data_IF_171453879585
#
_entry.id   IF_171453879585
#
_cell.length_a   1.000
_cell.length_b   1.000
_cell.length_c   1.000
_cell.angle_alpha   90.00
_cell.angle_beta   90.00
_cell.angle_gamma   90.00
#
_symmetry.space_group_name_H-M   'P 1'
#
loop_
_entity.id
_entity.type
_entity.pdbx_description
1 polymer ?
#
# COMPACT_ATOMS: atom_id res chain seq x y z
N UNK A 1 1.17 30.63 -38.03
CA UNK A 1 0.14 29.33 -38.13
C UNK A 1 0.24 28.60 -39.40
N UNK A 2 0.68 27.40 -39.29
CA UNK A 2 0.76 26.65 -40.82
C UNK A 2 -0.98 26.42 -40.80
N UNK A 3 -1.59 27.45 -41.84
CA UNK A 3 -3.05 26.37 -41.69
C UNK A 3 -2.46 24.85 -42.53
N UNK A 4 -3.26 23.97 -41.87
CA UNK A 4 -3.22 22.29 -42.42
C UNK A 4 -4.31 22.52 -43.19
N UNK A 5 -3.93 22.43 -44.99
CA UNK A 5 -4.79 22.30 -45.70
C UNK A 5 -6.33 21.38 -45.11
N UNK A 6 -7.57 21.97 -45.01
CA UNK A 6 -8.98 21.18 -45.24
C UNK A 6 -8.84 19.83 -45.96
N UNK A 7 -8.79 18.96 -46.05
CA UNK A 7 -9.44 17.44 -46.86
C UNK A 7 -11.09 16.91 -46.60
N UNK A 8 -11.31 16.26 -47.06
CA UNK A 8 -12.09 15.57 -47.59
C UNK A 8 -12.09 14.03 -47.42
N UNK A 9 -12.51 13.31 -46.56
CA UNK A 9 -12.39 12.10 -46.22
C UNK A 9 -13.74 11.35 -47.19
N UNK A 10 -13.17 10.06 -47.92
CA UNK A 10 -14.29 9.63 -48.57
C UNK A 10 -14.37 7.76 -48.20
N UNK A 11 -15.57 7.43 -47.81
CA UNK A 11 -15.82 6.13 -47.46
C UNK A 11 -17.19 5.26 -48.36
N UNK A 12 -16.98 4.70 -48.48
CA UNK A 12 -18.27 3.29 -48.52
C UNK A 12 -19.19 3.51 -48.47
N UNK A 13 -20.63 3.24 -48.76
CA UNK A 13 -21.87 3.05 -47.91
C UNK A 13 -21.51 2.08 -46.94
N UNK A 14 -20.67 1.08 -47.00
CA UNK A 14 -20.44 0.04 -46.01
C UNK A 14 -19.27 0.68 -44.95
N UNK A 15 -18.77 2.26 -44.63
CA UNK A 15 -18.18 2.48 -44.10
C UNK A 15 -16.77 2.35 -44.42
N UNK A 16 -16.10 1.93 -45.41
CA UNK A 16 -15.05 1.36 -46.14
C UNK A 16 -14.33 2.69 -46.36
N UNK A 17 -12.88 3.14 -46.08
CA UNK A 17 -12.15 4.12 -46.51
C UNK A 17 -11.98 3.86 -48.01
N UNK A 18 -11.97 5.13 -48.84
CA UNK A 18 -11.74 4.74 -50.48
C UNK A 18 -10.52 5.49 -50.70
N UNK A 19 -10.96 7.06 -49.95
CA UNK A 19 -9.93 8.20 -50.88
C UNK A 19 -9.86 9.25 -49.54
N UNK A 20 -9.04 10.18 -49.81
CA UNK A 20 -8.77 11.67 -49.39
C UNK A 20 -8.61 13.22 -50.37
N UNK A 21 -9.18 13.76 -50.47
CA UNK A 21 -9.11 14.61 -51.06
C UNK A 21 -9.18 15.84 -50.44
N UNK A 22 -7.85 16.48 -51.34
CA UNK A 22 -7.32 17.59 -50.90
C UNK A 22 -8.10 19.29 -51.25
N UNK A 23 -9.08 19.34 -50.49
CA UNK A 23 -10.40 20.08 -50.59
C UNK A 23 -11.48 20.38 -49.26
N UNK A 24 -11.98 21.38 -49.04
CA UNK A 24 -12.94 21.80 -47.68
C UNK A 24 -14.03 20.37 -48.30
N UNK A 25 -15.14 19.85 -47.41
CA UNK A 25 -15.82 19.45 -47.71
C UNK A 25 -17.14 20.10 -47.82
N UNK A 26 -17.14 21.49 -47.81
CA UNK A 26 -17.98 22.48 -48.27
C UNK A 26 -17.68 22.79 -49.69
N UNK A 27 -17.21 22.53 -50.57
CA UNK A 27 -16.34 22.88 -51.73
C UNK A 27 -16.41 21.27 -52.83
N UNK A 28 -16.35 20.38 -51.75
CA UNK A 28 -16.41 18.90 -52.32
C UNK A 28 -17.85 18.71 -52.48
N UNK A 29 -18.88 19.00 -51.33
CA UNK A 29 -20.13 18.67 -51.19
C UNK A 29 -20.91 19.67 -52.72
N UNK A 30 -20.84 20.68 -53.28
CA UNK A 30 -21.24 21.33 -54.19
C UNK A 30 -21.38 20.54 -55.73
N UNK A 31 -20.15 19.89 -55.83
CA UNK A 31 -19.82 19.20 -57.19
C UNK A 31 -19.09 17.57 -56.85
N UNK A 32 -19.78 17.27 -55.93
CA UNK A 32 -18.65 15.66 -55.77
C UNK A 32 -18.00 15.22 -57.06
N UNK A 33 -18.68 15.16 -58.30
CA UNK A 33 -17.88 14.27 -59.28
C UNK A 33 -16.93 15.08 -59.90
N UNK A 34 -17.04 16.48 -59.75
CA UNK A 34 -15.85 17.28 -59.91
C UNK A 34 -14.71 17.22 -59.28
N UNK A 35 -14.53 16.67 -58.28
CA UNK A 35 -13.15 16.71 -57.18
C UNK A 35 -13.08 15.40 -57.20
N UNK A 36 -13.49 14.09 -57.06
CA UNK A 36 -13.45 12.78 -57.48
C UNK A 36 -14.14 11.97 -58.67
N UNK A 37 -14.14 11.99 -59.72
CA UNK A 37 -14.51 11.18 -60.59
C UNK A 37 -15.48 9.77 -60.07
N UNK A 38 -14.86 8.79 -59.87
CA UNK A 38 -15.24 7.66 -59.36
C UNK A 38 -16.52 8.11 -57.85
N UNK A 39 -16.90 9.36 -58.01
CA UNK A 39 -18.23 9.77 -56.67
C UNK A 39 -19.31 8.82 -57.22
N UNK A 40 -19.78 8.03 -56.32
CA UNK A 40 -21.48 7.58 -56.35
C UNK A 40 -22.20 8.33 -55.13
N UNK A 41 -23.41 8.61 -55.97
CA UNK A 41 -24.46 9.02 -54.68
C UNK A 41 -24.49 8.00 -52.48
N UNK A 42 -23.90 6.93 -53.27
CA UNK A 42 -24.15 5.90 -51.99
C UNK A 42 -22.72 6.18 -50.92
N UNK A 43 -21.90 7.18 -51.23
CA UNK A 43 -20.24 6.93 -51.15
C UNK A 43 -20.88 8.26 -49.95
N UNK A 44 -19.67 8.08 -48.45
CA UNK A 44 -20.30 9.43 -47.63
C UNK A 44 -18.82 10.18 -47.31
N UNK A 45 -19.04 11.60 -47.37
CA UNK A 45 -17.93 12.35 -47.47
C UNK A 45 -17.63 13.13 -46.27
N UNK A 46 -16.86 13.10 -45.41
CA UNK A 46 -16.55 14.04 -44.44
C UNK A 46 -15.28 14.72 -43.68
N UNK A 47 -15.07 15.51 -43.56
CA UNK A 47 -13.99 16.29 -43.03
C UNK A 47 -13.07 15.51 -42.15
N UNK A 48 -13.74 14.80 -41.20
CA UNK A 48 -13.01 13.51 -39.94
C UNK A 48 -12.44 12.44 -40.86
N UNK A 49 -10.73 12.43 -40.44
CA UNK A 49 -10.16 11.18 -40.25
C UNK A 49 -10.73 10.12 -39.41
N UNK A 50 -11.13 8.80 -39.63
CA UNK A 50 -11.44 8.08 -38.66
C UNK A 50 -10.61 6.99 -38.88
N UNK A 51 -9.86 6.07 -37.34
CA UNK A 51 -8.86 5.19 -37.76
C UNK A 51 -9.70 3.84 -38.42
N UNK A 52 -10.92 3.62 -37.48
CA UNK A 52 -11.86 2.51 -37.10
C UNK A 52 -13.10 2.99 -37.66
N UNK A 53 -13.47 3.25 -38.96
CA UNK A 53 -14.95 3.75 -39.59
C UNK A 53 -15.72 3.16 -39.13
N UNK A 54 -16.96 3.13 -38.85
CA UNK A 54 -18.79 2.72 -38.83
C UNK A 54 -19.32 3.66 -39.39
N UNK A 55 -20.39 2.87 -39.41
CA UNK A 55 -21.65 3.39 -40.11
C UNK A 55 -22.53 4.06 -38.42
N UNK A 56 -23.33 5.21 -38.35
CA UNK A 56 -23.54 5.95 -37.39
C UNK A 56 -25.18 5.35 -36.95
N UNK A 57 -25.86 4.39 -37.71
CA UNK A 57 -27.08 4.03 -38.09
C UNK A 57 -27.68 5.22 -38.67
N UNK A 58 -27.55 6.39 -39.29
CA UNK A 58 -28.17 7.59 -40.07
C UNK A 58 -27.45 6.61 -41.87
N UNK A 59 -28.42 7.54 -42.92
CA UNK A 59 -28.40 6.91 -44.07
C UNK A 59 -27.02 7.28 -44.55
N UNK A 60 -26.15 8.54 -44.02
CA UNK A 60 -24.65 8.95 -44.50
C UNK A 60 -23.86 9.53 -43.26
N UNK A 61 -23.84 8.90 -42.40
CA UNK A 61 -22.90 9.36 -41.33
C UNK A 61 -21.83 8.18 -41.02
N UNK A 62 -20.97 8.20 -40.88
CA UNK A 62 -20.03 7.43 -40.41
C UNK A 62 -19.21 8.34 -39.08
N UNK A 63 -18.78 7.62 -37.91
CA UNK A 63 -17.84 7.71 -36.89
C UNK A 63 -16.70 6.45 -36.73
N UNK A 64 -16.28 7.04 -35.65
CA UNK A 64 -15.34 6.54 -34.98
C UNK A 64 -16.00 5.07 -34.08
N UNK A 65 -15.35 3.78 -34.72
CA UNK A 65 -16.07 2.38 -33.53
C UNK A 65 -15.74 2.93 -32.27
N UNK A 66 -16.49 2.71 -31.23
CA UNK A 66 -15.73 2.77 -30.50
C UNK A 66 -15.15 1.42 -29.38
N UNK A 67 -14.91 1.69 -28.61
CA UNK A 67 -13.71 0.57 -28.31
C UNK A 67 -14.67 -1.07 -28.00
N UNK A 68 -15.88 -1.07 -27.85
CA UNK A 68 -16.11 -2.24 -27.58
C UNK A 68 -16.69 -2.90 -29.13
N UNK A 69 -16.61 -2.02 -29.95
CA UNK A 69 -17.03 -2.19 -31.45
C UNK A 69 -15.76 -2.46 -32.09
N UNK A 70 -14.25 -2.40 -31.32
CA UNK A 70 -13.31 -2.45 -32.12
C UNK A 70 -12.82 -3.73 -31.34
N UNK A 71 -13.34 -3.73 -30.25
CA UNK A 71 -13.02 -5.27 -29.60
C UNK A 71 -13.92 -6.26 -30.22
N UNK A 72 -15.18 -5.98 -30.43
CA UNK A 72 -15.82 -7.29 -31.02
C UNK A 72 -15.69 -7.35 -32.36
N UNK A 73 -14.76 -6.47 -33.26
CA UNK A 73 -14.99 -6.78 -34.71
C UNK A 73 -13.26 -7.20 -34.66
N UNK A 74 -12.69 -7.46 -34.00
CA UNK A 74 -11.49 -7.85 -34.06
C UNK A 74 -10.09 -6.97 -34.05
N UNK A 75 -10.28 -5.68 -33.64
CA UNK A 75 -9.68 -4.55 -34.47
C UNK A 75 -8.04 -4.36 -33.49
N UNK A 76 -8.76 -4.58 -32.16
CA UNK A 76 -8.31 -4.52 -30.66
C UNK A 76 -8.82 -5.54 -29.83
N UNK A 77 -7.63 -5.81 -28.72
CA UNK A 77 -7.30 -6.89 -28.04
C UNK A 77 -7.67 -6.11 -26.66
N UNK A 78 -8.46 -6.83 -25.72
CA UNK A 78 -8.08 -6.24 -24.23
C UNK A 78 -6.96 -6.36 -23.72
N UNK A 79 -6.60 -5.33 -23.25
CA UNK A 79 -5.41 -5.17 -22.55
C UNK A 79 -5.51 -5.86 -20.81
N UNK A 80 -4.25 -6.06 -20.31
CA UNK A 80 -4.58 -6.66 -18.60
C UNK A 80 -5.51 -6.05 -17.69
N UNK A 81 -5.78 -6.41 -17.24
CA UNK A 81 -6.71 -6.29 -16.28
C UNK A 81 -8.35 -5.60 -16.88
N UNK A 82 -8.43 -5.67 -18.11
CA UNK A 82 -9.80 -5.43 -19.15
C UNK A 82 -10.43 -6.27 -18.79
N UNK A 83 -11.59 -6.78 -18.89
CA UNK A 83 -12.67 -7.02 -19.41
C UNK A 83 -14.07 -6.75 -19.91
N UNK A 84 -14.62 -7.57 -20.88
CA UNK A 84 -16.09 -6.94 -21.05
C UNK A 84 -17.29 -7.51 -19.98
N UNK A 85 -17.56 -6.55 -19.86
CA UNK A 85 -18.52 -6.49 -18.78
C UNK A 85 -20.09 -7.41 -19.37
N UNK A 86 -20.29 -8.45 -19.33
CA UNK A 86 -21.77 -9.09 -20.18
C UNK A 86 -22.64 -8.62 -19.98
N UNK A 87 -23.14 -8.06 -18.95
CA UNK A 87 -24.44 -7.13 -18.70
C UNK A 87 -24.67 -6.04 -19.79
N UNK A 88 -23.63 -5.26 -19.99
CA UNK A 88 -23.35 -3.78 -20.04
C UNK A 88 -22.66 -3.60 -21.22
N UNK A 89 -21.84 -4.99 -21.96
CA UNK A 89 -21.17 -4.88 -23.28
C UNK A 89 -20.31 -3.54 -23.19
N UNK A 90 -19.91 -3.23 -21.59
CA UNK A 90 -18.56 -2.30 -21.79
C UNK A 90 -17.76 -2.87 -22.03
N UNK A 91 -16.39 -2.19 -21.43
CA UNK A 91 -14.83 -2.78 -21.38
C UNK A 91 -14.63 -1.84 -19.76
N UNK A 92 -14.22 -2.90 -19.29
CA UNK A 92 -14.61 -2.41 -17.56
C UNK A 92 -12.83 -2.66 -17.25
N UNK A 93 -12.01 -1.77 -16.19
CA UNK A 93 -11.38 -2.20 -15.87
C UNK A 93 -11.02 -2.67 -14.25
N UNK A 94 -10.22 -3.52 -14.04
CA UNK A 94 -10.01 -4.25 -12.45
C UNK A 94 -8.99 -3.56 -12.67
N UNK A 95 -9.05 -3.11 -11.14
CA UNK A 95 -7.69 -2.32 -10.55
C UNK A 95 -6.94 -3.81 -9.99
N UNK A 96 -5.14 -3.45 -10.29
CA UNK A 96 -4.34 -4.17 -9.55
C UNK A 96 -4.48 -4.18 -7.88
N UNK A 97 -4.52 -5.46 -7.17
CA UNK A 97 -4.73 -5.79 -5.84
C UNK A 97 -3.25 -5.10 -5.29
N UNK A 98 -3.33 -4.33 -4.16
CA UNK A 98 -2.06 -3.30 -3.31
C UNK A 98 -1.69 -4.58 -3.25
N UNK A 99 -1.68 -5.87 -2.64
CA UNK A 99 -0.87 -6.89 -2.29
C UNK A 99 -0.16 -7.91 -2.80
N UNK A 100 -0.46 -7.50 -4.34
CA UNK A 100 0.48 -8.58 -5.17
C UNK A 100 1.48 -8.05 -5.70
N UNK A 101 2.69 -8.68 -5.30
CA UNK A 101 4.37 -8.06 -5.75
C UNK A 101 4.44 -8.22 -7.09
N UNK A 102 3.76 -9.39 -7.75
CA UNK A 102 4.40 -9.35 -9.13
C UNK A 102 2.60 -9.52 -9.94
N UNK A 103 2.39 -8.62 -10.18
CA UNK A 103 1.00 -8.74 -11.18
C UNK A 103 0.78 -9.77 -12.30
N UNK A 104 0.15 -10.35 -12.23
CA UNK A 104 -0.23 -11.11 -13.60
C UNK A 104 -1.26 -10.78 -13.58
N UNK A 105 -2.11 -11.19 -14.80
CA UNK A 105 -3.22 -10.91 -15.37
C UNK A 105 -3.85 -12.34 -15.92
N UNK A 106 -5.19 -13.53 -15.51
CA UNK A 106 -5.45 -14.49 -16.27
C UNK A 106 -7.23 -13.64 -16.95
N UNK A 107 -6.63 -14.03 -18.17
CA UNK A 107 -7.64 -13.98 -18.94
C UNK A 107 -9.37 -14.60 -19.01
N UNK A 108 -8.46 -16.24 -18.51
CA UNK A 108 -9.76 -16.99 -18.40
C UNK A 108 -10.72 -16.66 -17.34
N UNK A 109 -9.92 -15.90 -16.12
CA UNK A 109 -10.79 -16.24 -15.22
C UNK A 109 -11.19 -14.58 -14.35
N UNK A 110 -10.69 -13.05 -15.57
CA UNK A 110 -10.98 -12.13 -15.47
C UNK A 110 -10.26 -11.73 -14.11
N UNK A 111 -9.11 -12.27 -13.48
CA UNK A 111 -8.42 -11.95 -12.17
C UNK A 111 -7.12 -11.74 -12.06
N UNK A 112 -6.54 -10.46 -11.41
CA UNK A 112 -4.99 -10.37 -11.20
C UNK A 112 -4.60 -11.43 -10.08
N UNK A 113 -3.64 -12.11 -10.02
CA UNK A 113 -3.02 -13.04 -9.18
C UNK A 113 -1.29 -13.13 -8.85
N UNK A 114 -1.27 -13.37 -8.18
CA UNK A 114 0.51 -13.47 -8.12
C UNK A 114 1.75 -14.08 -8.25
N UNK A 115 2.54 -13.51 -9.32
CA UNK A 115 3.10 -14.02 -10.61
C UNK A 115 4.32 -14.19 -9.47
N UNK A 116 4.82 -13.98 -8.60
CA UNK A 116 6.21 -14.20 -7.72
C UNK A 116 6.22 -15.94 -7.83
N UNK A 117 7.81 -16.43 -7.93
CA UNK A 117 8.12 -17.50 -7.33
C UNK A 117 7.92 -18.12 -5.73
N UNK A 118 7.87 -18.89 -5.17
CA UNK A 118 7.91 -19.00 -3.80
C UNK A 118 9.27 -18.22 -3.10
N UNK A 119 10.41 -18.79 -3.57
CA UNK A 119 11.48 -17.79 -3.12
C UNK A 119 11.38 -16.39 -3.22
N UNK A 120 10.57 -15.61 -4.18
CA UNK A 120 10.80 -14.09 -4.59
C UNK A 120 10.15 -13.18 -3.29
N UNK A 121 8.58 -14.35 -2.82
CA UNK A 121 8.09 -14.03 -1.96
C UNK A 121 8.65 -13.96 -0.61
N UNK A 122 9.08 -14.93 -0.68
CA UNK A 122 9.82 -15.69 0.71
C UNK A 122 11.53 -14.38 0.60
N UNK A 123 12.01 -13.81 -0.02
CA UNK A 123 13.10 -12.97 -0.08
C UNK A 123 12.61 -11.48 0.33
N UNK A 124 11.45 -11.50 -0.28
CA UNK A 124 10.87 -9.81 -0.01
C UNK A 124 10.14 -10.06 1.63
N UNK A 125 9.89 -10.86 1.95
CA UNK A 125 9.08 -10.66 3.27
C UNK A 125 10.47 -10.90 4.54
N UNK A 126 11.12 -11.40 4.31
CA UNK A 126 12.67 -11.53 4.68
C UNK A 126 13.14 -10.03 5.21
N UNK A 127 13.21 -9.89 3.72
CA UNK A 127 13.84 -8.37 3.50
C UNK A 127 12.93 -6.90 4.21
N UNK A 128 11.50 -7.28 4.13
CA UNK A 128 10.89 -5.92 4.42
C UNK A 128 10.28 -6.76 6.58
N UNK A 129 10.56 -7.59 6.58
CA UNK A 129 10.72 -8.19 8.23
C UNK A 129 11.95 -7.27 8.87
N UNK A 130 12.94 -6.97 8.33
CA UNK A 130 13.76 -6.34 8.93
C UNK A 130 13.35 -5.03 9.00
N UNK A 131 13.48 -4.44 7.86
CA UNK A 131 12.94 -3.18 7.74
C UNK A 131 11.60 -2.74 8.97
N UNK A 132 10.80 -3.62 8.95
CA UNK A 132 9.40 -3.29 9.73
C UNK A 132 10.10 -3.35 11.24
N UNK A 133 10.81 -4.33 11.22
CA UNK A 133 11.20 -4.01 12.82
C UNK A 133 12.17 -2.83 13.40
N UNK A 134 13.22 -2.56 12.57
CA UNK A 134 13.75 -1.27 12.51
C UNK A 134 12.65 0.01 12.84
N UNK A 135 11.94 -0.44 11.59
CA UNK A 135 10.75 0.98 11.94
C UNK A 135 9.86 0.87 13.30
N UNK A 136 9.35 -0.19 13.51
CA UNK A 136 8.81 -0.15 14.59
C UNK A 136 9.70 0.16 16.32
N UNK A 137 11.02 0.09 16.27
CA UNK A 137 12.03 0.41 16.94
C UNK A 137 11.86 1.85 17.17
N UNK A 138 12.35 2.25 16.18
CA UNK A 138 11.95 4.24 15.92
C UNK A 138 10.28 4.42 16.45
N UNK A 139 9.23 3.79 16.35
CA UNK A 139 7.94 3.74 17.26
C UNK A 139 8.20 3.71 18.07
N UNK A 140 8.75 3.21 18.77
CA UNK A 140 9.45 2.87 20.44
C UNK A 140 7.99 2.10 21.41
N UNK A 141 7.74 2.91 22.98
CA UNK A 141 6.98 2.79 23.60
C UNK A 141 6.61 4.26 24.26
N UNK A 142 5.40 4.01 24.55
CA UNK A 142 4.79 4.56 26.10
C UNK A 142 5.52 4.57 27.86
N UNK A 143 5.74 5.42 28.22
CA UNK A 143 6.42 4.90 29.03
C UNK A 143 5.68 6.24 30.64
N UNK A 144 5.34 5.73 31.63
CA UNK A 144 4.63 6.41 32.28
C UNK A 144 5.89 6.96 33.91
N UNK A 145 5.72 8.03 33.81
CA UNK A 145 6.83 8.33 35.22
C UNK A 145 6.12 8.55 36.39
N UNK A 146 6.96 8.69 37.49
CA UNK A 146 5.80 8.76 38.93
C UNK A 146 4.78 9.68 39.15
N UNK A 147 5.14 10.68 38.21
CA UNK A 147 3.84 12.11 38.11
C UNK A 147 2.98 11.93 37.31
N UNK A 148 2.66 10.51 36.83
CA UNK A 148 1.44 10.03 35.69
C UNK A 148 1.66 10.38 34.36
N UNK A 149 2.65 11.01 34.01
CA UNK A 149 2.89 11.98 32.60
C UNK A 149 3.68 10.60 31.71
N UNK A 150 2.85 10.66 30.70
CA UNK A 150 3.27 9.78 29.96
C UNK A 150 4.36 10.12 29.17
N UNK A 151 5.02 9.80 28.65
CA UNK A 151 6.26 9.74 28.30
C UNK A 151 6.42 8.88 26.64
N UNK A 152 7.03 9.04 25.59
CA UNK A 152 7.05 8.77 24.56
C UNK A 152 8.79 7.86 24.10
N UNK A 153 9.35 7.26 24.05
CA UNK A 153 10.65 6.31 24.25
C UNK A 153 10.96 5.11 22.65
N UNK A 154 11.87 6.36 22.12
CA UNK A 154 11.93 5.35 20.83
C UNK A 154 13.25 4.64 21.50
N UNK A 155 13.97 3.07 20.90
CA UNK A 155 14.43 2.03 21.13
C UNK A 155 15.71 1.77 19.97
N UNK A 156 15.60 2.90 19.35
CA UNK A 156 17.09 2.66 17.82
C UNK A 156 18.44 2.70 19.07
N UNK A 157 19.30 1.67 18.19
CA UNK A 157 20.58 1.70 18.43
C UNK A 157 20.92 2.85 19.81
N UNK A 158 21.14 4.09 18.80
CA UNK A 158 21.33 5.00 19.72
C UNK A 158 20.68 5.62 21.07
N UNK A 159 19.81 5.20 20.88
CA UNK A 159 18.80 5.28 22.25
C UNK A 159 19.34 4.36 23.55
N UNK A 160 19.43 3.06 22.72
CA UNK A 160 19.66 2.04 23.78
C UNK A 160 21.19 2.52 24.07
N UNK A 161 22.19 2.51 23.27
CA UNK A 161 23.27 3.36 24.12
C UNK A 161 23.35 4.12 24.98
N UNK A 162 22.65 5.29 24.96
CA UNK A 162 22.39 6.45 25.99
C UNK A 162 21.83 6.16 27.15
N UNK A 163 21.01 4.76 27.23
CA UNK A 163 19.93 4.06 28.02
C UNK A 163 21.79 3.36 28.73
N UNK A 164 22.45 2.91 27.94
CA UNK A 164 23.25 1.95 29.44
C UNK A 164 24.70 2.85 29.57
N UNK A 165 24.52 4.27 29.05
CA UNK A 165 25.93 5.50 29.67
C UNK A 165 25.11 5.97 30.56
N UNK A 166 23.81 6.24 30.57
CA UNK A 166 23.45 7.05 32.04
C UNK A 166 23.15 5.79 32.81
N UNK A 167 22.92 4.93 32.67
CA UNK A 167 22.73 3.83 33.52
C UNK A 167 24.52 3.37 33.94
N UNK A 168 25.07 3.64 33.62
CA UNK A 168 26.45 3.42 33.79
C UNK A 168 27.02 4.77 35.15
N UNK A 169 26.75 5.96 34.43
CA UNK A 169 26.73 6.65 35.40
C UNK A 169 25.91 6.94 36.98
N UNK A 170 25.07 6.61 36.65
CA UNK A 170 24.06 6.65 37.81
C UNK A 170 24.73 5.32 38.80
N UNK A 171 24.85 3.91 38.13
CA UNK A 171 25.79 2.76 39.03
C UNK A 171 26.30 3.64 39.83
N UNK A 172 27.35 4.69 39.26
CA UNK A 172 28.80 4.75 40.08
C UNK A 172 28.65 6.05 41.16
N UNK A 173 27.16 6.59 40.60
CA UNK A 173 27.28 8.04 41.45
C UNK A 173 26.12 7.20 42.95
N UNK A 174 24.92 6.52 42.38
CA UNK A 174 24.11 6.02 43.45
C UNK A 174 24.35 5.59 44.71
N UNK A 175 25.73 5.52 45.34
CA UNK A 175 26.47 5.11 46.62
C UNK A 175 26.56 6.39 47.13
N UNK A 176 26.85 7.66 46.54
CA UNK A 176 27.36 8.72 46.87
C UNK A 176 26.27 9.81 47.15
N UNK A 177 25.36 9.78 46.24
CA UNK A 177 23.83 10.40 46.50
C UNK A 177 23.02 9.77 45.55
N UNK A 178 21.95 8.67 46.59
CA UNK A 178 21.14 7.78 46.21
C UNK A 178 19.78 8.67 45.49
N UNK A 179 19.63 9.96 45.95
CA UNK A 179 18.48 10.46 45.43
C UNK A 179 18.69 11.48 44.17
N UNK A 180 19.93 11.20 43.59
CA UNK A 180 20.63 11.62 42.44
C UNK A 180 19.68 11.55 41.41
N UNK A 181 19.13 12.53 40.35
CA UNK A 181 18.64 12.22 38.83
C UNK A 181 19.38 13.16 38.11
N UNK A 182 18.91 13.00 36.50
CA UNK A 182 19.46 13.21 35.59
C UNK A 182 18.49 14.15 34.88
N UNK A 183 18.66 14.88 33.94
CA UNK A 183 17.39 15.37 33.03
C UNK A 183 17.40 14.15 32.09
N UNK A 184 16.55 13.38 31.51
CA UNK A 184 16.11 12.76 30.26
C UNK A 184 15.59 13.39 29.16
N UNK A 185 15.67 13.79 27.88
CA UNK A 185 15.28 13.79 27.11
C UNK A 185 14.54 13.01 25.98
N UNK A 186 13.49 12.67 26.16
CA UNK A 186 12.58 12.00 25.31
C UNK A 186 12.38 12.02 23.65
N UNK A 187 12.30 13.69 23.82
CA UNK A 187 11.93 14.91 22.61
C UNK A 187 12.49 15.73 22.92
N UNK A 188 12.76 16.94 21.52
CA UNK A 188 13.23 18.33 21.36
C UNK A 188 12.27 19.07 22.69
N UNK A 189 10.87 18.92 22.64
CA UNK A 189 9.86 19.17 23.64
C UNK A 189 9.36 18.60 24.61
N UNK A 190 9.91 17.37 25.34
CA UNK A 190 9.45 16.56 25.90
C UNK A 190 10.69 16.07 26.90
N UNK A 191 11.06 16.44 28.20
CA UNK A 191 11.74 16.35 29.32
C UNK A 191 11.33 15.92 30.25
N UNK A 192 11.74 14.67 30.87
CA UNK A 192 12.08 14.41 32.19
C UNK A 192 13.03 14.12 33.55
N UNK A 193 12.70 14.64 34.87
CA UNK A 193 13.66 14.15 35.56
C UNK A 193 13.86 12.48 35.86
N UNK A 194 14.83 11.60 35.66
CA UNK A 194 14.98 10.78 36.01
C UNK A 194 15.58 10.19 37.31
N UNK A 195 15.32 9.27 37.84
CA UNK A 195 16.13 8.49 38.99
C UNK A 195 16.34 7.29 38.26
N UNK A 196 17.37 6.26 39.30
CA UNK A 196 18.11 4.95 38.45
C UNK A 196 17.27 4.09 38.65
N UNK A 197 16.51 4.41 39.23
CA UNK A 197 14.75 2.77 39.03
C UNK A 197 14.06 3.58 37.82
N UNK A 198 14.00 4.79 37.66
CA UNK A 198 13.26 5.40 36.16
C UNK A 198 14.05 4.37 35.33
N UNK A 199 15.28 5.05 34.82
CA UNK A 199 16.27 4.45 34.03
C UNK A 199 16.35 2.91 33.88
N UNK A 200 16.37 2.09 34.95
CA UNK A 200 15.83 1.31 34.85
C UNK A 200 15.01 0.28 34.20
N UNK A 201 13.93 0.99 34.43
CA UNK A 201 12.55 0.35 33.78
C UNK A 201 12.51 1.00 31.95
N UNK A 202 13.51 1.91 32.05
CA UNK A 202 12.94 2.02 30.71
C UNK A 202 14.10 1.31 30.03
N UNK A 203 15.50 0.97 30.48
CA UNK A 203 16.24 -0.21 29.97
C UNK A 203 15.46 -1.66 29.73
N UNK A 204 14.84 -1.84 30.88
CA UNK A 204 14.28 -3.23 30.53
C UNK A 204 12.87 -3.20 29.51
N UNK A 205 12.15 -2.61 29.78
CA UNK A 205 10.97 -1.98 28.40
C UNK A 205 11.73 -1.86 27.66
N UNK A 206 12.78 -1.38 26.92
CA UNK A 206 13.34 -1.19 25.68
C UNK A 206 14.17 -2.47 25.43
N UNK A 207 14.51 -3.13 26.32
CA UNK A 207 15.19 -4.26 25.89
C UNK A 207 14.29 -5.52 26.03
N UNK A 208 13.09 -5.45 26.19
CA UNK A 208 11.96 -6.24 25.93
C UNK A 208 11.73 -5.90 24.87
N UNK A 209 11.53 -5.17 24.41
CA UNK A 209 10.64 -4.60 23.24
C UNK A 209 11.46 -5.42 22.42
N UNK A 210 12.74 -4.72 22.07
CA UNK A 210 14.06 -5.13 21.12
C UNK A 210 14.02 -7.01 21.10
N UNK A 211 14.09 -7.53 22.08
CA UNK A 211 14.01 -8.86 22.20
C UNK A 211 13.05 -9.62 21.23
N UNK A 212 11.37 -8.84 21.89
CA UNK A 212 10.09 -9.46 21.14
C UNK A 212 10.50 -9.16 19.25
N UNK A 213 10.51 -7.87 19.20
CA UNK A 213 11.08 -7.65 17.80
C UNK A 213 11.88 -8.58 16.96
N UNK A 214 12.97 -9.13 17.77
CA UNK A 214 14.07 -10.12 17.18
C UNK A 214 13.25 -11.12 16.76
N UNK A 215 12.71 -11.76 17.70
CA UNK A 215 11.84 -13.00 18.15
C UNK A 215 10.55 -13.10 16.82
N UNK A 216 9.61 -12.06 16.54
CA UNK A 216 9.16 -11.99 15.43
C UNK A 216 9.69 -11.67 14.09
N UNK A 217 10.51 -11.03 14.18
CA UNK A 217 11.88 -11.04 13.19
C UNK A 217 12.20 -12.53 12.80
N UNK A 218 12.68 -13.26 13.60
CA UNK A 218 12.75 -14.34 13.56
C UNK A 218 12.05 -15.55 12.55
N UNK A 219 11.03 -15.51 13.39
CA UNK A 219 9.46 -16.29 13.08
C UNK A 219 8.64 -16.03 11.70
N UNK A 220 9.36 -14.94 10.94
CA UNK A 220 8.39 -14.34 10.10
C UNK A 220 9.96 -15.28 8.53
N UNK A 221 11.42 -14.48 9.15
CA UNK A 221 12.14 -15.48 8.34
C UNK A 221 12.05 -16.97 7.95
N UNK A 222 11.27 -17.49 9.02
CA UNK A 222 11.48 -18.77 9.12
C UNK A 222 9.92 -19.30 8.53
N UNK A 223 8.93 -18.76 7.94
CA UNK A 223 8.02 -18.99 7.74
C UNK A 223 8.37 -19.82 6.16
N UNK A 224 6.77 -21.05 6.47
CA UNK A 224 7.63 -22.35 4.86
C UNK A 224 7.06 -21.02 3.67
N UNK A 225 7.69 -21.44 2.65
CA UNK A 225 7.73 -20.42 1.58
C UNK A 225 6.35 -20.54 0.84
N UNK A 226 6.08 -21.69 1.14
CA UNK A 226 4.59 -22.43 0.44
C UNK A 226 3.57 -21.79 0.95
N UNK A 227 3.52 -21.08 2.48
CA UNK A 227 2.40 -20.37 2.98
C UNK A 227 2.73 -19.30 3.56
N UNK A 228 3.64 -18.09 2.73
CA UNK A 228 3.16 -16.73 2.53
C UNK A 228 2.59 -16.00 1.58
N UNK A 229 1.51 -15.72 2.53
CA UNK A 229 0.39 -14.87 1.84
C UNK A 229 0.52 -13.39 2.20
N UNK A 230 0.48 -12.39 1.19
CA UNK A 230 0.96 -10.75 1.33
C UNK A 230 0.13 -10.38 1.72
N UNK A 231 -1.38 -10.90 1.63
CA UNK A 231 -2.61 -10.44 2.55
C UNK A 231 -2.46 -10.34 4.18
N UNK A 232 -1.69 -11.62 4.50
CA UNK A 232 -1.35 -12.09 5.94
C UNK A 232 -0.30 -11.27 6.49
N UNK A 233 0.81 -11.53 5.66
CA UNK A 233 2.05 -11.18 5.85
C UNK A 233 2.55 -9.68 5.51
N UNK A 234 1.22 -8.95 6.43
CA UNK A 234 1.91 -7.37 6.21
C UNK A 234 2.81 -6.65 7.01
N UNK A 235 2.61 -5.32 7.02
CA UNK A 235 4.10 -4.30 7.98
C UNK A 235 2.87 -4.44 9.25
N UNK A 236 1.28 -4.51 9.30
CA UNK A 236 0.11 -4.35 9.89
C UNK A 236 0.15 -5.14 11.41
N UNK A 237 0.03 -6.29 10.57
CA UNK A 237 0.08 -7.83 11.08
C UNK A 237 1.75 -7.80 11.96
N UNK A 238 3.02 -7.61 11.20
CA UNK A 238 4.08 -7.36 11.96
C UNK A 238 4.26 -6.82 13.39
N UNK A 239 3.80 -5.34 12.97
CA UNK A 239 4.01 -4.84 14.35
C UNK A 239 2.66 -5.25 15.64
N UNK A 240 1.92 -5.48 15.11
CA UNK A 240 0.69 -6.01 15.80
C UNK A 240 1.85 -7.23 16.81
N UNK A 241 2.35 -8.16 15.95
CA UNK A 241 2.89 -9.57 16.33
C UNK A 241 3.43 -8.71 17.29
N UNK A 242 4.70 -7.75 17.47
CA UNK A 242 5.68 -7.07 18.16
C UNK A 242 4.74 -7.12 19.70
N UNK A 243 3.64 -5.88 19.38
CA UNK A 243 3.09 -5.27 20.42
C UNK A 243 2.15 -5.99 21.34
N UNK A 244 1.44 -6.90 20.79
CA UNK A 244 0.91 -8.74 21.62
C UNK A 244 2.10 -8.97 22.38
N UNK A 245 3.36 -9.39 21.68
CA UNK A 245 4.45 -10.42 22.55
C UNK A 245 5.06 -9.39 23.57
N UNK A 246 4.97 -8.31 23.32
CA UNK A 246 5.35 -6.96 24.17
C UNK A 246 4.67 -7.16 25.53
N UNK A 247 3.30 -6.52 25.26
CA UNK A 247 2.39 -6.56 26.10
C UNK A 247 2.42 -7.61 27.31
N UNK A 248 2.15 -8.70 26.73
CA UNK A 248 2.01 -9.90 27.41
C UNK A 248 3.50 -10.01 28.05
N UNK A 249 4.70 -9.66 27.66
CA UNK A 249 6.14 -9.92 28.46
C UNK A 249 6.13 -8.52 29.92
N UNK A 250 5.67 -7.26 29.17
CA UNK A 250 5.72 -6.46 30.65
C UNK A 250 4.47 -6.90 31.40
N UNK A 251 3.10 -7.42 31.18
CA UNK A 251 2.30 -8.10 31.97
C UNK A 251 2.87 -8.73 32.41
N UNK A 252 3.65 -9.79 32.31
CA UNK A 252 4.21 -10.93 33.33
C UNK A 252 5.43 -10.65 33.82
N UNK A 253 5.93 -9.54 33.65
CA UNK A 253 6.78 -8.94 34.78
C UNK A 253 6.30 -8.29 35.48
N UNK A 254 5.35 -7.26 35.04
CA UNK A 254 4.07 -6.15 36.63
C UNK A 254 3.84 -7.74 37.45
N UNK A 255 3.47 -8.55 36.94
CA UNK A 255 2.70 -9.31 37.74
C UNK A 255 3.79 -9.53 39.31
N UNK A 256 5.22 -10.22 38.52
CA UNK A 256 6.02 -10.79 39.38
C UNK A 256 6.41 -9.38 40.48
N UNK A 257 6.27 -8.33 40.18
CA UNK A 257 6.86 -7.38 40.82
C UNK A 257 5.96 -6.57 42.01
N UNK A 258 4.04 -6.74 41.18
CA UNK A 258 3.33 -6.12 42.60
C UNK A 258 3.24 -7.48 43.52
N UNK A 259 3.46 -7.07 44.72
CA UNK A 259 3.07 -8.52 46.05
C UNK A 259 1.75 -8.82 46.13
N UNK A 260 1.03 -10.26 45.64
CA UNK A 260 0.15 -10.54 45.69
C UNK A 260 -0.71 -9.96 47.03
N UNK A 261 -2.15 -9.33 46.75
CA UNK A 261 -2.99 -8.81 47.45
C UNK A 261 -2.91 -9.01 48.78
N UNK A 262 -2.92 -8.54 50.00
CA UNK A 262 -3.23 -9.77 51.47
C UNK A 262 -4.66 -10.37 51.30
N UNK A 263 -4.58 -11.34 51.23
CA UNK A 263 -5.59 -12.26 51.61
C UNK A 263 -6.86 -11.01 52.89
N UNK A 264 -8.22 -10.87 52.31
CA UNK A 264 -9.03 -10.02 52.66
C UNK A 264 -9.40 -11.32 54.57
N UNK A 265 -8.75 -10.21 55.79
CA UNK A 265 -9.25 -11.30 57.25
C UNK A 265 -10.46 -12.18 57.13
N UNK A 266 -10.72 -13.11 57.32
CA UNK A 266 -11.60 -13.99 57.16
C UNK A 266 -12.39 -13.26 58.19
N UNK A 267 -13.84 -13.62 57.93
CA UNK A 267 -15.03 -13.11 58.94
C UNK A 267 -14.90 -13.17 60.18
N UNK A 268 -14.97 -12.62 61.29
CA UNK A 268 -14.67 -13.29 62.28
C UNK A 268 -15.98 -13.91 63.34
N UNK A 269 -16.03 -15.09 63.08
CA UNK A 269 -16.95 -15.71 63.56
C UNK A 269 -17.36 -15.07 64.82
N UNK A 270 -18.44 -14.43 64.95
CA UNK A 270 -19.39 -14.32 66.70
C UNK A 270 -19.72 -15.35 66.90
N UNK A 271 -18.96 -16.04 67.69
CA UNK A 271 -19.52 -17.29 68.98
C UNK A 271 -20.78 -16.33 69.64
N UNK A 272 -21.86 -17.14 69.14
CA UNK A 272 -22.95 -16.54 70.76
C UNK A 272 -22.93 -17.73 71.46
#
# INVERSE_FOLDING_TARGET
MKHTPEKTHIYSQDGNYIATQPYRLSDFNTNPQQFFDAWDNSMIATDTWYDYPCLDGTRRGIREMTAEEKLTSGQVNLQDGQMLDPMTNKIVSIPIPNWLLKPRWNDTKNEWYEGSTYDELHEYIVQMSYKWRDERFDVGFDWTDRKGKIHHQRVRENDRARFLETKTVLDITKDIDPRQTIEWQFSDTDKAELNYDDVKQLIIFGGMLVQVGYRVNAAWRDIPKENIDLRIHTKENFFKAIDDGFTKVIQALMSKITPPKPASPAPETTEE
#
